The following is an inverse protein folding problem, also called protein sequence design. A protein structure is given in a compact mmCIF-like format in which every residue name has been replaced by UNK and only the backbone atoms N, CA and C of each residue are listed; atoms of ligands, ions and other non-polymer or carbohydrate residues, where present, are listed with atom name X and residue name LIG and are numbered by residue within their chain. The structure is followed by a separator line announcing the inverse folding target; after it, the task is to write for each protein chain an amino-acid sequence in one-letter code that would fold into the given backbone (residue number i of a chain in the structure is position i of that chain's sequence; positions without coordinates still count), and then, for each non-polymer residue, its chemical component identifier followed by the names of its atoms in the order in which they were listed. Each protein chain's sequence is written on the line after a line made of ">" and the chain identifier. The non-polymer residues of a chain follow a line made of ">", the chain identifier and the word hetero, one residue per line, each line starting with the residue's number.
data_IF_332135566790
#
_entry.id   IF_332135566790
#
_cell.length_a   1.000
_cell.length_b   1.000
_cell.length_c   1.000
_cell.angle_alpha   90.00
_cell.angle_beta   90.00
_cell.angle_gamma   90.00
#
_symmetry.space_group_name_H-M   'P 1'
#
loop_
_entity.id
_entity.type
_entity.pdbx_description
1 polymer ?
#
# COMPACT_ATOMS: atom_id res chain seq x y z
N UNK A 1 -9.43 -30.09 -19.09
CA UNK A 1 -9.41 -29.98 -17.96
C UNK A 1 -8.15 -29.85 -16.51
N UNK A 2 -6.89 -29.75 -16.98
CA UNK A 2 -6.20 -29.63 -15.78
C UNK A 2 -5.73 -28.29 -15.71
N UNK A 3 -6.18 -27.39 -16.57
CA UNK A 3 -5.76 -25.67 -16.59
C UNK A 3 -6.44 -24.88 -15.65
N UNK A 4 -7.96 -25.45 -15.67
CA UNK A 4 -8.55 -24.82 -14.85
C UNK A 4 -8.49 -25.04 -13.37
N UNK A 5 -8.29 -26.29 -13.04
CA UNK A 5 -7.58 -26.41 -11.48
C UNK A 5 -6.46 -26.15 -11.47
N UNK A 6 -5.01 -25.97 -12.15
CA UNK A 6 -4.33 -24.93 -11.59
C UNK A 6 -4.30 -23.65 -11.45
N UNK A 7 -5.29 -22.80 -12.44
CA UNK A 7 -5.75 -21.21 -12.10
C UNK A 7 -6.71 -21.24 -10.77
N UNK A 8 -7.12 -22.21 -10.27
CA UNK A 8 -7.93 -21.95 -8.93
C UNK A 8 -6.46 -22.33 -7.69
N UNK A 9 -5.09 -23.44 -7.99
CA UNK A 9 -4.71 -23.32 -6.93
C UNK A 9 -4.06 -21.80 -6.77
N UNK A 10 -3.47 -21.28 -7.87
CA UNK A 10 -2.62 -20.46 -8.12
C UNK A 10 -3.34 -19.15 -7.51
N UNK A 11 -4.85 -18.94 -7.79
CA UNK A 11 -5.58 -17.74 -7.19
C UNK A 11 -5.80 -18.05 -5.80
N UNK A 12 -5.62 -19.34 -4.86
CA UNK A 12 -5.92 -19.02 -3.25
C UNK A 12 -4.62 -19.08 -3.13
N UNK A 13 -3.40 -19.36 -3.55
CA UNK A 13 -1.83 -19.11 -3.29
C UNK A 13 -1.51 -17.58 -3.41
N UNK A 14 -2.21 -16.78 -4.29
CA UNK A 14 -1.42 -15.66 -4.53
C UNK A 14 -2.97 -14.83 -3.33
N UNK A 15 -3.79 -15.44 -3.32
CA UNK A 15 -4.95 -14.91 -1.65
C UNK A 15 -3.91 -14.84 -0.30
N UNK A 16 -3.54 -16.06 -0.51
CA UNK A 16 -2.39 -16.37 0.53
C UNK A 16 -1.69 -15.13 1.21
N UNK A 17 -0.91 -15.11 -0.28
CA UNK A 17 0.62 -14.23 0.06
C UNK A 17 -0.08 -12.32 0.11
N UNK A 18 -1.15 -12.43 -0.85
CA UNK A 18 -1.82 -11.07 -0.51
C UNK A 18 -2.18 -10.60 1.05
N UNK A 19 -3.04 -11.62 1.29
CA UNK A 19 -3.03 -11.48 2.97
C UNK A 19 -2.22 -11.31 4.37
N UNK A 20 -1.07 -12.29 3.87
CA UNK A 20 0.17 -12.26 3.82
C UNK A 20 0.68 -10.59 4.14
N UNK A 21 1.11 -10.83 3.46
CA UNK A 21 1.53 -8.77 3.21
C UNK A 21 0.83 -8.40 4.01
N UNK A 22 -0.57 -7.84 3.74
CA UNK A 22 -1.53 -6.79 4.58
C UNK A 22 -1.13 -7.36 6.00
N UNK A 23 -0.83 -8.50 6.60
CA UNK A 23 -0.33 -8.76 8.16
C UNK A 23 0.53 -8.17 8.63
N UNK A 24 1.81 -8.26 7.18
CA UNK A 24 3.31 -7.72 7.83
C UNK A 24 3.33 -5.88 7.78
N UNK A 25 2.68 -5.59 6.82
CA UNK A 25 2.21 -3.93 6.63
C UNK A 25 1.62 -3.58 7.87
N UNK A 26 0.78 -3.84 8.85
CA UNK A 26 0.20 -3.62 9.79
C UNK A 26 1.41 -4.22 11.05
N UNK A 27 2.33 -5.26 11.05
CA UNK A 27 2.68 -5.41 12.06
C UNK A 27 3.88 -4.58 11.99
N UNK A 28 4.57 -3.97 11.22
CA UNK A 28 5.75 -2.83 10.57
C UNK A 28 4.97 -1.73 10.95
N UNK A 29 3.53 -1.26 10.55
CA UNK A 29 3.53 -0.06 11.32
C UNK A 29 3.53 -0.04 12.83
N UNK A 30 3.33 -0.55 13.53
CA UNK A 30 2.95 -0.72 14.92
C UNK A 30 4.56 -0.86 15.03
N UNK A 31 5.16 -1.34 14.67
CA UNK A 31 7.15 -1.04 15.05
C UNK A 31 7.50 0.15 14.93
N UNK A 32 7.01 0.76 13.38
CA UNK A 32 7.55 2.40 13.06
C UNK A 32 6.59 3.54 14.44
N UNK A 33 5.74 3.04 14.73
CA UNK A 33 5.02 3.78 15.87
C UNK A 33 5.61 3.81 17.10
N UNK A 34 6.39 2.58 17.68
CA UNK A 34 7.34 2.48 18.59
C UNK A 34 8.05 2.90 18.43
N UNK A 35 9.27 3.36 17.35
CA UNK A 35 10.09 3.10 16.90
C UNK A 35 10.20 4.96 17.27
N UNK A 36 8.92 5.32 16.86
CA UNK A 36 8.87 7.11 16.54
C UNK A 36 8.18 7.38 17.89
N UNK A 37 8.16 6.60 18.39
CA UNK A 37 7.87 7.26 20.29
C UNK A 37 9.10 7.39 20.68
N UNK A 38 9.85 6.12 20.66
CA UNK A 38 11.07 6.04 21.34
C UNK A 38 11.76 7.44 20.63
N UNK A 39 11.81 7.68 19.89
CA UNK A 39 12.36 8.81 18.85
C UNK A 39 12.29 9.95 19.76
N UNK A 40 11.21 10.02 20.14
CA UNK A 40 10.42 11.67 20.21
C UNK A 40 10.71 11.66 21.93
N UNK A 41 11.11 10.49 22.89
CA UNK A 41 11.73 10.37 23.87
C UNK A 41 12.87 10.58 24.27
N UNK A 42 13.28 10.42 22.77
CA UNK A 42 15.65 10.85 22.93
C UNK A 42 15.64 12.21 22.91
N UNK A 43 14.53 12.68 21.99
CA UNK A 43 14.58 14.45 21.87
C UNK A 43 14.72 15.20 23.28
N UNK A 44 14.08 14.42 24.27
CA UNK A 44 14.00 15.27 25.83
C UNK A 44 15.23 14.85 26.71
N UNK A 45 16.30 13.68 26.45
CA UNK A 45 17.43 12.72 26.88
C UNK A 45 19.01 13.87 26.08
N UNK A 46 18.74 14.25 24.78
CA UNK A 46 20.03 14.59 24.35
C UNK A 46 20.98 13.64 23.67
N UNK A 47 20.48 12.51 23.78
CA UNK A 47 21.51 11.25 23.17
C UNK A 47 21.70 11.00 21.51
N UNK A 48 22.65 11.38 21.01
CA UNK A 48 23.01 11.96 19.93
C UNK A 48 23.16 10.44 19.04
N UNK A 49 23.74 9.27 19.91
CA UNK A 49 24.11 8.18 19.53
C UNK A 49 22.75 7.54 19.04
N UNK A 50 22.20 7.25 20.61
CA UNK A 50 21.19 6.62 20.88
C UNK A 50 19.74 7.17 19.36
N UNK A 51 19.91 8.53 19.02
CA UNK A 51 18.97 9.22 18.35
C UNK A 51 19.10 8.76 17.12
N UNK A 52 20.40 8.43 16.39
CA UNK A 52 20.85 8.03 14.93
C UNK A 52 20.47 6.35 14.94
N UNK A 53 20.59 5.83 15.93
CA UNK A 53 20.67 4.46 15.84
C UNK A 53 18.76 4.18 15.40
N UNK A 54 18.33 5.05 16.55
CA UNK A 54 16.51 5.01 15.85
C UNK A 54 16.18 5.49 14.27
N UNK A 55 16.90 6.83 14.14
CA UNK A 55 16.51 7.11 12.76
C UNK A 55 16.94 6.00 11.83
N UNK A 56 17.41 5.12 11.81
CA UNK A 56 18.26 4.02 11.11
C UNK A 56 17.36 3.15 10.94
N UNK A 57 16.80 2.62 12.13
CA UNK A 57 15.94 1.66 12.08
C UNK A 57 14.68 2.18 11.57
N UNK A 58 13.92 3.42 11.49
CA UNK A 58 12.91 3.76 11.18
C UNK A 58 13.12 3.86 9.73
N UNK A 59 13.98 4.22 9.07
CA UNK A 59 14.28 3.93 7.60
C UNK A 59 14.60 3.29 6.94
N UNK A 60 15.01 1.68 7.77
CA UNK A 60 14.97 0.41 7.47
C UNK A 60 13.45 -0.12 7.10
N UNK A 61 12.55 0.25 8.43
CA UNK A 61 11.14 -0.40 8.59
C UNK A 61 10.03 0.13 7.97
N UNK A 62 10.39 1.64 7.30
CA UNK A 62 9.39 2.38 5.93
C UNK A 62 10.36 1.25 4.69
N UNK A 63 11.55 1.46 4.60
CA UNK A 63 11.82 0.50 3.36
C UNK A 63 11.17 -1.10 3.15
N UNK A 64 11.29 -1.65 4.36
CA UNK A 64 10.71 -2.67 4.32
C UNK A 64 9.27 -2.86 4.21
N UNK A 65 8.54 -1.87 4.80
CA UNK A 65 7.25 -1.40 4.51
C UNK A 65 6.61 -1.05 3.18
N UNK A 66 7.26 -0.41 2.42
CA UNK A 66 7.30 0.02 1.56
C UNK A 66 7.22 -1.21 0.22
N UNK A 67 8.13 -2.14 0.59
CA UNK A 67 8.29 -3.23 -0.48
C UNK A 67 6.99 -4.44 -0.15
N UNK A 68 6.59 -4.37 1.37
CA UNK A 68 5.90 -5.60 1.26
C UNK A 68 3.93 -4.08 0.72
N UNK A 69 4.00 -3.29 0.60
CA UNK A 69 3.24 -2.55 -0.40
C UNK A 69 2.84 -2.71 -1.23
N UNK A 70 4.18 -2.47 -2.22
CA UNK A 70 4.34 -3.02 -3.93
C UNK A 70 4.15 -4.64 -3.63
N UNK A 71 4.52 -5.66 -2.66
CA UNK A 71 4.58 -6.77 -2.88
C UNK A 71 3.13 -7.04 -3.11
N UNK A 72 2.10 -6.43 -2.08
CA UNK A 72 0.85 -6.74 -1.67
C UNK A 72 -0.48 -6.54 -2.98
N UNK A 73 -0.06 -4.89 -3.72
CA UNK A 73 -0.19 -4.72 -4.96
C UNK A 73 0.15 -5.54 -6.39
N UNK A 74 0.97 -6.19 -6.22
CA UNK A 74 1.35 -7.41 -7.46
C UNK A 74 0.21 -8.56 -6.89
N UNK A 75 0.24 -8.64 -5.90
CA UNK A 75 -0.62 -9.92 -6.03
C UNK A 75 -1.82 -9.56 -5.68
N UNK A 76 -2.56 -8.32 -5.60
CA UNK A 76 -3.89 -8.44 -5.45
C UNK A 76 -4.20 -8.24 -7.10
N UNK A 77 -3.20 -7.53 -8.38
CA UNK A 77 -3.19 -7.46 -9.50
C UNK A 77 -3.34 -9.19 -10.53
N UNK A 78 -2.45 -10.08 -9.36
CA UNK A 78 -2.35 -11.36 -10.34
C UNK A 78 -3.90 -11.95 -9.13
N UNK A 79 -4.48 -11.62 -8.65
CA UNK A 79 -5.57 -11.92 -8.47
C UNK A 79 -6.68 -11.97 -9.31
N UNK A 80 -6.88 -10.62 -9.86
CA UNK A 80 -7.74 -9.88 -10.31
C UNK A 80 -7.99 -10.66 -12.04
N UNK A 81 -6.65 -10.83 -12.23
CA UNK A 81 -6.07 -11.77 -13.52
C UNK A 81 -6.74 -12.90 -13.58
N UNK A 82 -6.37 -13.55 -12.66
CA UNK A 82 -6.67 -15.24 -12.29
C UNK A 82 -8.08 -15.14 -12.08
N UNK A 83 -9.17 -13.99 -11.55
CA UNK A 83 -10.53 -14.35 -11.38
C UNK A 83 -10.48 -14.18 -12.81
N UNK A 84 -10.48 -12.94 -13.42
CA UNK A 84 -11.12 -12.72 -14.99
C UNK A 84 -11.08 -13.94 -15.48
N UNK A 85 -9.63 -14.62 -15.70
CA UNK A 85 -9.29 -16.17 -16.50
C UNK A 85 -10.65 -16.49 -16.52
N UNK A 86 -10.73 -17.34 -15.36
CA UNK A 86 -11.57 -18.27 -14.91
C UNK A 86 -13.46 -18.01 -14.92
N UNK A 87 -13.45 -16.79 -14.57
CA UNK A 87 -15.03 -16.10 -15.54
C UNK A 87 -14.90 -16.15 -16.71
N UNK A 88 -13.74 -15.74 -17.68
CA UNK A 88 -14.17 -15.92 -19.28
C UNK A 88 -14.32 -17.42 -19.65
N UNK A 89 -13.55 -18.45 -18.44
CA UNK A 89 -13.73 -19.98 -19.23
C UNK A 89 -15.19 -20.48 -18.85
N UNK A 90 -16.06 -20.00 -17.74
CA UNK A 90 -17.35 -20.53 -17.36
C UNK A 90 -18.49 -19.58 -18.71
N UNK A 91 -17.91 -18.47 -18.58
CA UNK A 91 -19.05 -17.81 -19.68
C UNK A 91 -18.47 -17.67 -21.13
N UNK A 92 -18.35 -18.57 -22.08
CA UNK A 92 -17.71 -18.33 -23.27
C UNK A 92 -18.45 -17.95 -24.44
N UNK A 93 -19.86 -17.44 -23.77
CA UNK A 93 -21.20 -17.16 -24.90
C UNK A 93 -21.62 -15.58 -25.09
N UNK A 94 -20.89 -14.77 -24.19
CA UNK A 94 -21.28 -13.53 -24.17
C UNK A 94 -20.18 -12.58 -24.33
N UNK A 95 -19.51 -12.10 -26.04
CA UNK A 95 -18.57 -11.26 -26.00
C UNK A 95 -18.83 -11.06 -27.30
N UNK A 96 -20.42 -10.15 -27.39
CA UNK A 96 -20.86 -9.49 -28.43
C UNK A 96 -22.16 -8.43 -27.99
N UNK A 97 -21.23 -6.72 -28.24
CA UNK A 97 -22.22 -5.39 -27.28
C UNK A 97 -22.07 -5.34 -26.49
N UNK A 98 -22.12 -4.20 -26.01
CA UNK A 98 -21.65 -2.69 -26.85
C UNK A 98 -20.81 -1.67 -26.28
N UNK A 99 -19.86 -0.92 -26.91
CA UNK A 99 -19.33 0.22 -26.67
C UNK A 99 -20.22 1.46 -26.12
N UNK A 100 -20.61 1.58 -25.50
CA UNK A 100 -21.39 3.41 -25.27
C UNK A 100 -20.68 4.14 -24.50
N UNK A 101 -19.88 5.07 -25.42
CA UNK A 101 -19.44 5.97 -24.95
C UNK A 101 -20.62 7.28 -23.92
N UNK A 102 -20.54 7.36 -22.54
CA UNK A 102 -20.87 7.82 -21.97
C UNK A 102 -19.86 9.26 -21.54
N UNK A 103 -19.74 10.00 -21.88
CA UNK A 103 -19.67 11.52 -21.67
C UNK A 103 -19.41 11.99 -19.94
N UNK A 104 -18.26 12.70 -19.53
CA UNK A 104 -17.31 13.02 -18.74
C UNK A 104 -18.36 14.02 -18.18
N UNK A 105 -19.51 14.17 -17.60
CA UNK A 105 -19.73 15.29 -17.10
C UNK A 105 -19.68 15.54 -15.38
N UNK A 106 -18.40 16.62 -15.24
CA UNK A 106 -17.80 16.82 -13.77
C UNK A 106 -18.72 17.83 -13.11
N UNK A 107 -19.54 17.46 -12.03
CA UNK A 107 -20.13 18.61 -11.29
C UNK A 107 -20.77 17.38 -10.19
N UNK A 108 -20.73 17.62 -8.83
CA UNK A 108 -21.53 17.64 -7.65
C UNK A 108 -20.89 16.69 -6.63
N UNK A 109 -20.10 16.99 -5.28
CA UNK A 109 -20.06 16.53 -4.10
C UNK A 109 -20.30 16.51 -3.13
N UNK A 110 -21.10 15.70 -2.46
CA UNK A 110 -21.52 15.86 -1.37
C UNK A 110 -21.28 13.95 -0.46
N UNK A 111 -20.97 13.87 0.77
CA UNK A 111 -20.60 13.01 1.57
C UNK A 111 -21.76 12.21 2.36
N UNK A 112 -21.69 10.97 2.58
CA UNK A 112 -21.55 9.99 3.44
C UNK A 112 -20.86 8.60 3.56
N UNK A 113 -20.19 8.51 4.61
CA UNK A 113 -20.09 6.82 5.84
C UNK A 113 -19.92 5.91 4.07
N UNK A 114 -18.68 5.34 4.12
CA UNK A 114 -18.25 3.87 3.78
C UNK A 114 -17.12 3.62 3.46
N UNK A 115 -16.40 3.25 4.75
CA UNK A 115 -15.10 2.41 4.88
C UNK A 115 -14.93 1.42 3.66
N UNK A 116 -13.66 1.65 2.94
CA UNK A 116 -12.58 0.84 2.23
C UNK A 116 -12.06 1.57 1.05
N UNK A 117 -10.80 1.46 0.67
CA UNK A 117 -9.99 2.07 -0.40
C UNK A 117 -9.54 3.46 -0.16
N UNK A 118 -8.52 3.59 0.66
CA UNK A 118 -7.12 4.43 0.01
C UNK A 118 -5.84 3.81 -0.21
N UNK A 119 -5.44 3.10 -1.48
CA UNK A 119 -3.70 3.02 -1.70
C UNK A 119 -3.55 4.39 -1.98
N UNK A 120 -2.98 4.58 -1.18
CA UNK A 120 -2.10 6.48 -1.34
C UNK A 120 -1.40 6.36 -2.47
N UNK A 121 -1.77 6.92 -3.49
CA UNK A 121 -1.22 7.44 -4.21
C UNK A 121 0.01 8.12 -4.62
N UNK A 122 0.67 7.69 -3.78
CA UNK A 122 2.08 8.75 -4.08
C UNK A 122 3.45 7.88 -3.75
N UNK A 123 3.50 7.51 -4.53
CA UNK A 123 4.08 7.16 -5.81
C UNK A 123 5.06 8.50 -6.59
N UNK A 124 5.27 9.65 -5.58
CA UNK A 124 6.68 10.48 -5.89
C UNK A 124 7.71 9.04 -6.62
N UNK A 125 8.44 9.17 -7.30
CA UNK A 125 9.40 8.89 -7.70
C UNK A 125 10.49 9.38 -7.11
N UNK A 126 10.87 10.24 -5.81
CA UNK A 126 12.10 10.58 -5.32
C UNK A 126 13.05 10.28 -5.99
N UNK A 127 13.71 10.38 -6.74
CA UNK A 127 15.27 10.32 -7.35
C UNK A 127 16.00 9.96 -6.08
N UNK A 128 16.95 9.24 -5.93
CA UNK A 128 17.87 8.93 -5.04
C UNK A 128 18.86 10.40 -5.27
N UNK A 129 18.67 11.49 -4.24
CA UNK A 129 19.55 12.45 -3.95
C UNK A 129 20.27 12.09 -2.55
N UNK A 130 21.45 11.92 -2.57
CA UNK A 130 22.34 11.77 -1.64
C UNK A 130 22.29 13.00 -1.81
N UNK A 131 22.41 13.99 -0.14
CA UNK A 131 22.89 15.65 0.47
C UNK A 131 22.26 16.00 1.17
N UNK A 132 22.74 16.48 2.02
CA UNK A 132 22.30 17.25 2.78
C UNK A 132 21.64 17.21 4.23
N UNK A 133 21.75 17.05 5.88
CA UNK A 133 21.67 18.04 6.43
C UNK A 133 20.32 18.86 6.76
N UNK A 134 19.21 18.32 7.58
CA UNK A 134 18.53 18.99 8.74
C UNK A 134 18.17 20.41 8.20
N UNK A 135 16.87 20.90 8.23
CA UNK A 135 15.96 20.79 9.16
C UNK A 135 15.09 20.35 9.35
N UNK A 136 14.66 19.30 10.41
CA UNK A 136 13.11 19.08 10.42
C UNK A 136 12.54 20.37 11.24
N UNK A 137 11.98 21.00 10.99
CA UNK A 137 11.25 22.50 11.35
C UNK A 137 10.25 22.93 10.32
N UNK A 138 9.12 21.77 10.17
CA UNK A 138 7.53 21.80 9.28
C UNK A 138 6.93 21.34 10.21
N UNK A 139 6.63 22.26 11.83
CA UNK A 139 5.50 23.19 11.82
C UNK A 139 4.08 21.92 11.47
N UNK A 140 3.64 21.45 12.82
CA UNK A 140 2.42 22.28 13.57
C UNK A 140 1.36 22.46 12.32
N UNK A 141 0.26 22.37 12.59
CA UNK A 141 -1.10 23.04 11.59
C UNK A 141 -1.00 21.88 10.14
N UNK A 142 -2.09 21.13 10.15
CA UNK A 142 -3.75 20.83 10.62
C UNK A 142 -4.10 19.87 10.43
N UNK A 143 -4.83 19.47 11.78
CA UNK A 143 -6.31 18.61 11.40
C UNK A 143 -7.35 18.97 12.33
N UNK A 144 -8.28 20.41 11.35
CA UNK A 144 -9.08 20.58 11.35
C UNK A 144 -10.20 19.73 10.47
N UNK A 145 -11.25 19.30 10.92
CA UNK A 145 -12.38 18.91 10.34
C UNK A 145 -12.17 17.95 9.00
#
# INVERSE_FOLDING_TARGET
>A
MSAHINNRVKLTSAERHFRYACQQVMLISRHVEEATRRYHNTDRIGDKIFKYNIRLRLSVLDGVRNMYYEFAAKKAAEIVELQQRLLDVINPHDATLDESDSELSADDMSVTSGMCHRIPTKLKLVGVSRTQTEPYLFGMLAFEL
#
